data_IF_652418350805
#
_entry.id   IF_652418350805
#
_cell.length_a   1.000
_cell.length_b   1.000
_cell.length_c   1.000
_cell.angle_alpha   90.00
_cell.angle_beta   90.00
_cell.angle_gamma   90.00
#
_symmetry.space_group_name_H-M   'P 1'
#
loop_
_entity.id
_entity.type
_entity.pdbx_description
1 polymer ?
#
# COMPACT_ATOMS: atom_id res chain seq x y z
N UNK A 1 -18.53 -4.08 42.44
CA UNK A 1 -17.26 -3.77 41.43
C UNK A 1 -18.07 -2.66 40.26
N UNK A 2 -17.62 -1.87 40.39
CA UNK A 2 -18.26 -1.03 39.50
C UNK A 2 -16.40 -0.76 38.60
N UNK A 3 -17.04 -0.81 36.85
CA UNK A 3 -16.09 -0.54 35.96
C UNK A 3 -16.44 0.33 34.88
N UNK A 4 -16.40 1.89 34.89
CA UNK A 4 -17.30 2.33 33.68
C UNK A 4 -16.67 2.48 32.42
N UNK A 5 -17.08 2.18 31.62
CA UNK A 5 -16.46 2.37 30.14
C UNK A 5 -16.69 4.13 30.08
N UNK A 6 -15.76 4.96 29.64
CA UNK A 6 -15.52 6.22 29.33
C UNK A 6 -16.09 6.33 27.96
N UNK A 7 -17.25 7.32 27.77
CA UNK A 7 -17.95 8.25 27.08
C UNK A 7 -17.43 7.73 25.52
N UNK A 8 -18.89 6.82 25.18
CA UNK A 8 -18.54 6.87 23.87
C UNK A 8 -18.89 7.89 23.08
N UNK A 9 -18.74 8.49 22.34
CA UNK A 9 -19.30 9.72 21.33
C UNK A 9 -19.78 8.86 19.91
N UNK A 10 -21.02 9.23 19.88
CA UNK A 10 -21.54 8.37 18.62
C UNK A 10 -21.60 9.74 18.00
N UNK A 11 -20.80 9.31 16.79
CA UNK A 11 -20.63 10.00 16.04
C UNK A 11 -21.66 10.34 14.42
N UNK A 12 -22.61 10.44 14.31
CA UNK A 12 -24.09 10.96 13.30
C UNK A 12 -23.08 11.68 12.03
N UNK A 13 -23.32 11.07 10.82
CA UNK A 13 -22.78 11.96 9.87
C UNK A 13 -23.94 13.24 9.38
N UNK A 14 -24.82 13.20 10.28
CA UNK A 14 -25.59 14.84 10.14
C UNK A 14 -24.92 15.55 11.20
N UNK A 15 -24.27 15.05 12.40
CA UNK A 15 -23.70 15.97 13.32
C UNK A 15 -22.28 17.21 11.86
N UNK A 16 -21.83 16.38 11.57
CA UNK A 16 -20.70 17.64 10.60
C UNK A 16 -21.45 18.35 9.51
N UNK A 17 -22.66 18.38 9.37
CA UNK A 17 -22.98 19.04 7.85
C UNK A 17 -23.91 20.54 8.72
N UNK A 18 -24.47 20.81 9.81
CA UNK A 18 -25.50 21.49 10.96
C UNK A 18 -24.71 22.70 11.34
N UNK A 19 -24.06 22.94 10.61
CA UNK A 19 -23.47 24.18 11.56
C UNK A 19 -22.06 24.84 10.52
N UNK A 20 -22.46 25.32 9.17
CA UNK A 20 -21.62 26.72 9.00
C UNK A 20 -22.40 27.30 8.13
N UNK A 21 -23.54 28.40 9.05
CA UNK A 21 -23.83 29.56 7.95
C UNK A 21 -22.53 30.86 8.21
N UNK A 22 -22.31 30.69 6.73
CA UNK A 22 -20.92 31.50 6.47
C UNK A 22 -19.71 30.92 6.22
N UNK A 23 -19.90 32.19 4.86
CA UNK A 23 -18.97 32.24 3.68
C UNK A 23 -18.10 31.37 3.91
N UNK A 24 -17.06 30.35 3.33
CA UNK A 24 -16.24 29.74 2.49
C UNK A 24 -16.30 29.04 1.31
N UNK A 25 -15.99 29.30 0.51
CA UNK A 25 -15.75 28.35 -0.90
C UNK A 25 -14.97 26.99 -0.57
N UNK A 26 -16.00 25.84 -0.05
CA UNK A 26 -15.39 24.87 -0.28
C UNK A 26 -14.53 24.52 -1.93
N UNK A 27 -13.61 24.54 -1.71
CA UNK A 27 -12.82 23.94 -2.70
C UNK A 27 -13.39 22.42 -2.73
N UNK A 28 -14.26 21.84 -3.50
CA UNK A 28 -14.89 19.93 -3.48
C UNK A 28 -13.84 20.11 -4.71
N UNK A 29 -12.80 19.32 -4.28
CA UNK A 29 -11.93 18.64 -4.83
C UNK A 29 -12.76 17.66 -5.76
N UNK A 30 -13.19 17.72 -6.99
CA UNK A 30 -12.98 16.70 -8.03
C UNK A 30 -12.23 15.75 -7.57
N UNK A 31 -13.32 14.26 -7.26
CA UNK A 31 -12.65 12.91 -6.95
C UNK A 31 -13.00 12.58 -8.56
N UNK A 32 -11.54 12.58 -9.24
CA UNK A 32 -11.49 12.15 -10.39
C UNK A 32 -11.39 10.73 -10.25
N UNK A 33 -12.14 9.97 -10.45
CA UNK A 33 -11.80 8.49 -9.51
C UNK A 33 -11.10 7.85 -10.52
N UNK A 34 -9.57 7.17 -9.76
CA UNK A 34 -8.77 6.60 -10.17
C UNK A 34 -8.99 5.07 -10.35
N UNK A 35 -8.40 3.96 -11.69
CA UNK A 35 -8.59 2.83 -11.42
C UNK A 35 -7.42 2.44 -11.08
N UNK A 36 -6.97 0.95 -10.69
CA UNK A 36 -5.71 0.29 -10.54
C UNK A 36 -6.25 -0.68 -11.77
N UNK A 37 -4.68 -0.49 -12.86
CA UNK A 37 -5.33 -1.47 -13.93
C UNK A 37 -4.25 -3.02 -13.63
N UNK A 38 -3.63 -2.51 -12.50
CA UNK A 38 -3.18 -4.43 -12.73
C UNK A 38 -2.15 -4.52 -11.09
N UNK A 39 -1.73 -4.82 -10.04
CA UNK A 39 -1.10 -4.91 -9.20
C UNK A 39 -0.33 -6.37 -9.35
N UNK A 40 1.04 -5.87 -9.39
CA UNK A 40 2.22 -7.04 -9.38
C UNK A 40 3.21 -6.35 -7.81
N UNK A 41 3.52 -7.82 -7.53
CA UNK A 41 4.61 -7.93 -6.30
C UNK A 41 5.99 -8.55 -6.95
N UNK A 42 6.95 -8.32 -6.37
CA UNK A 42 8.55 -8.59 -5.86
C UNK A 42 8.96 -9.29 -5.05
N UNK A 43 8.49 -10.16 -5.06
CA UNK A 43 9.39 -10.59 -2.90
C UNK A 43 11.34 -10.58 -3.55
N UNK A 44 11.34 -11.02 -4.67
CA UNK A 44 13.15 -10.76 -4.28
C UNK A 44 13.64 -9.61 -5.30
N UNK A 45 14.58 -8.41 -5.52
CA UNK A 45 14.75 -7.61 -5.72
C UNK A 45 15.64 -8.20 -7.34
N UNK A 46 14.85 -7.57 -8.32
CA UNK A 46 15.44 -7.76 -9.88
C UNK A 46 14.91 -9.17 -10.92
N UNK A 47 14.01 -9.53 -9.56
CA UNK A 47 13.58 -11.23 -10.40
C UNK A 47 12.14 -10.69 -11.02
N UNK A 48 11.30 -12.00 -11.41
CA UNK A 48 10.21 -11.33 -12.04
C UNK A 48 8.93 -10.87 -10.91
N UNK A 49 8.19 -10.80 -11.48
CA UNK A 49 6.94 -9.62 -11.19
C UNK A 49 5.82 -11.14 -10.54
N UNK A 50 5.18 -10.94 -10.30
CA UNK A 50 3.89 -11.52 -8.94
C UNK A 50 2.65 -10.65 -9.69
N UNK A 51 1.70 -11.47 -10.75
CA UNK A 51 0.46 -10.61 -11.40
C UNK A 51 -0.34 -11.30 -10.36
N UNK A 52 -1.21 -10.48 -9.32
CA UNK A 52 -1.91 -10.56 -8.54
C UNK A 52 -3.40 -9.75 -8.26
N UNK A 53 -4.35 -9.94 -8.05
CA UNK A 53 -5.78 -9.47 -7.60
C UNK A 53 -5.78 -8.69 -6.57
N UNK A 54 -5.52 -9.07 -5.44
CA UNK A 54 -5.52 -8.44 -4.35
C UNK A 54 -3.89 -8.92 -3.30
N UNK A 55 -3.65 -7.92 -2.52
CA UNK A 55 -3.05 -8.69 -1.59
C UNK A 55 -2.59 -7.46 -0.37
N UNK A 56 -2.04 -8.05 0.77
CA UNK A 56 -2.01 -6.80 2.04
C UNK A 56 -1.04 -6.29 2.16
N UNK A 57 -1.52 -4.88 2.73
CA UNK A 57 -0.71 -4.24 3.15
C UNK A 57 -0.72 -3.65 4.48
N UNK A 58 0.68 -3.23 4.51
CA UNK A 58 1.70 -2.97 6.02
C UNK A 58 1.80 -1.37 5.83
N UNK A 59 2.63 -0.40 6.62
CA UNK A 59 3.07 0.45 6.86
C UNK A 59 4.27 0.56 6.23
N UNK A 60 5.30 -0.47 5.38
CA UNK A 60 5.93 -1.03 4.56
C UNK A 60 5.60 -0.92 3.16
N UNK A 61 4.71 -1.40 3.10
CA UNK A 61 3.81 -1.43 1.24
C UNK A 61 3.61 -2.71 0.93
N UNK A 62 3.57 -3.61 0.13
CA UNK A 62 2.68 -4.56 -0.28
C UNK A 62 3.57 -5.45 1.04
N UNK A 63 3.06 -6.03 1.79
CA UNK A 63 3.15 -7.55 2.76
C UNK A 63 4.40 -8.15 1.62
N UNK A 64 5.95 -8.28 2.27
CA UNK A 64 6.70 -9.14 2.07
C UNK A 64 7.29 -8.70 0.05
N UNK A 65 7.00 -7.52 -0.35
CA UNK A 65 7.53 -6.98 -1.56
C UNK A 65 8.93 -6.41 -1.38
N UNK A 66 9.48 -6.73 -2.08
CA UNK A 66 11.36 -6.57 -2.10
C UNK A 66 11.73 -7.10 -0.91
N UNK A 67 11.62 -8.24 0.20
CA UNK A 67 12.44 -8.37 1.25
C UNK A 67 13.48 -9.08 0.98
N UNK A 68 13.55 -9.54 -0.23
CA UNK A 68 14.72 -10.33 -0.49
C UNK A 68 15.83 -9.92 -1.58
N UNK A 69 16.71 -10.37 -1.61
CA UNK A 69 17.68 -9.84 -2.70
C UNK A 69 18.96 -10.82 -3.39
N UNK A 70 18.99 -11.22 -4.20
CA UNK A 70 20.05 -12.43 -4.84
C UNK A 70 21.44 -11.37 -4.43
N UNK A 71 22.01 -12.61 -3.62
CA UNK A 71 24.15 -11.99 -3.49
C UNK A 71 24.73 -13.16 -4.08
N UNK A 72 25.92 -12.57 -4.48
CA UNK A 72 26.88 -13.51 -5.53
C UNK A 72 27.61 -14.56 -4.53
N UNK A 73 28.50 -15.32 -4.29
CA UNK A 73 29.32 -15.82 -3.54
C UNK A 73 30.34 -14.43 -2.12
N UNK A 74 30.67 -13.54 -2.68
CA UNK A 74 30.78 -12.50 -1.64
C UNK A 74 30.35 -11.37 -0.82
N UNK A 75 28.92 -11.89 -1.32
CA UNK A 75 28.01 -10.85 -0.75
C UNK A 75 27.58 -9.70 -1.26
N UNK A 76 28.33 -9.66 -2.39
CA UNK A 76 27.56 -8.15 -3.48
C UNK A 76 26.53 -8.58 -4.07
N UNK A 77 25.27 -7.43 -4.19
CA UNK A 77 23.88 -7.50 -4.32
C UNK A 77 24.41 -7.98 -5.79
N UNK A 78 23.51 -8.63 -7.30
CA UNK A 78 22.85 -8.75 -8.38
C UNK A 78 21.61 -7.54 -8.63
N UNK A 79 22.34 -7.40 -9.86
CA UNK A 79 20.86 -6.59 -10.13
C UNK A 79 20.54 -7.47 -11.54
N UNK A 80 19.37 -6.49 -12.19
CA UNK A 80 18.79 -7.20 -13.51
C UNK A 80 20.16 -6.84 -14.90
N UNK A 81 20.50 -5.47 -14.04
CA UNK A 81 21.54 -4.87 -15.19
C UNK A 81 22.44 -5.48 -15.03
N UNK A 82 23.32 -5.99 -14.17
CA UNK A 82 24.42 -6.83 -14.48
C UNK A 82 24.00 -7.89 -15.27
N UNK A 83 23.08 -8.78 -14.24
CA UNK A 83 22.15 -10.72 -14.52
C UNK A 83 20.72 -10.20 -15.26
N UNK A 84 20.51 -9.91 -16.38
CA UNK A 84 19.72 -9.97 -16.91
C UNK A 84 18.74 -11.32 -16.69
N UNK A 85 19.35 -12.37 -17.06
CA UNK A 85 18.27 -13.91 -16.17
C UNK A 85 17.73 -13.49 -15.04
N UNK A 86 17.76 -12.54 -14.15
CA UNK A 86 17.03 -12.31 -12.50
C UNK A 86 15.43 -12.26 -13.38
N UNK A 87 15.94 -11.67 -14.39
CA UNK A 87 14.18 -11.15 -15.17
C UNK A 87 13.25 -12.57 -15.34
N UNK A 88 13.76 -13.62 -15.61
CA UNK A 88 13.06 -14.90 -16.16
C UNK A 88 12.74 -15.62 -14.82
N UNK A 89 13.07 -15.13 -13.56
CA UNK A 89 13.30 -15.97 -12.36
C UNK A 89 12.08 -15.43 -11.73
N UNK A 90 10.80 -16.74 -11.79
CA UNK A 90 9.43 -16.60 -10.93
C UNK A 90 9.87 -17.39 -9.79
N UNK A 91 9.88 -16.22 -8.68
CA UNK A 91 9.37 -16.95 -7.13
C UNK A 91 7.98 -17.71 -6.90
N UNK A 92 7.95 -18.81 -7.01
CA UNK A 92 6.63 -19.68 -6.48
C UNK A 92 6.06 -19.58 -5.03
#
# INVERSE_FOLDING_TARGET
>A
MSVSPGSGGHWSIADLLSGCCGSEARTAARIDTMHLNGLFVYPIKSCAGLAVDAWDLDERGLVGDRSYMVVDERGDFLTQREAPQLATVCPE
#
